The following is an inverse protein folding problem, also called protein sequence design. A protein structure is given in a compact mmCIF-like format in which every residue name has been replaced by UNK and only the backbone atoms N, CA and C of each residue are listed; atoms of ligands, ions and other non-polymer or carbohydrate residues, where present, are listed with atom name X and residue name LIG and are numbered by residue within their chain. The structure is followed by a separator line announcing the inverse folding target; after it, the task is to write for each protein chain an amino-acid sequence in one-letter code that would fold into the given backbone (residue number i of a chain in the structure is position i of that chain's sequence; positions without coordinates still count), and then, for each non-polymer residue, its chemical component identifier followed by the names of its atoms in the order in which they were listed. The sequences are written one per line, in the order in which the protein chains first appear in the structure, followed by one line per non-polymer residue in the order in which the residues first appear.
data_IF_467705794764
#
_entry.id   IF_467705794764
#
_cell.length_a   1.000
_cell.length_b   1.000
_cell.length_c   1.000
_cell.angle_alpha   90.00
_cell.angle_beta   90.00
_cell.angle_gamma   90.00
#
_symmetry.space_group_name_H-M   'P 1'
#
loop_
_entity.id
_entity.type
_entity.pdbx_description
1 polymer ?
#
# COMPACT_ATOMS: atom_id res chain seq x y z
N UNK A 1 17.53 -0.76 24.48
CA UNK A 1 16.71 -1.39 23.26
C UNK A 1 17.52 -1.37 22.49
N UNK A 2 17.66 -2.81 21.79
CA UNK A 2 18.84 -2.93 20.78
C UNK A 2 17.75 -2.06 19.16
N UNK A 3 18.34 -1.13 18.97
CA UNK A 3 18.84 -0.05 17.69
C UNK A 3 17.77 -1.26 16.48
N UNK A 4 17.28 -0.63 15.96
CA UNK A 4 16.23 -1.43 14.44
C UNK A 4 17.24 -1.12 13.17
N UNK A 5 18.04 -1.91 13.21
CA UNK A 5 18.96 -1.74 11.52
C UNK A 5 18.17 -0.99 10.60
N UNK A 6 19.11 -0.18 10.00
CA UNK A 6 18.49 0.46 9.09
C UNK A 6 18.25 -0.11 8.09
N UNK A 7 18.61 -1.10 7.40
CA UNK A 7 18.34 -1.89 6.42
C UNK A 7 16.91 -2.22 6.64
N UNK A 8 15.82 -2.49 7.86
CA UNK A 8 14.82 -3.04 8.09
C UNK A 8 14.16 -1.20 7.86
N UNK A 9 14.52 -0.87 8.88
CA UNK A 9 13.71 0.57 8.35
C UNK A 9 13.82 0.96 6.93
N UNK A 10 14.84 0.91 6.02
CA UNK A 10 14.25 0.97 4.82
C UNK A 10 13.44 0.28 3.84
N UNK A 11 13.70 -1.23 4.01
CA UNK A 11 12.91 -2.04 3.42
C UNK A 11 11.30 -1.54 4.18
N UNK A 12 10.69 -1.50 5.03
CA UNK A 12 9.92 -0.57 5.81
C UNK A 12 8.87 0.52 4.94
N UNK A 13 10.22 1.77 4.62
CA UNK A 13 9.94 2.51 3.95
C UNK A 13 9.48 2.30 2.35
N UNK A 14 10.24 0.87 1.88
CA UNK A 14 9.82 0.60 0.31
C UNK A 14 8.63 -0.02 0.07
N UNK A 15 8.13 -0.76 1.48
CA UNK A 15 6.74 -1.14 1.70
C UNK A 15 5.85 -0.10 1.55
N UNK A 16 6.10 0.69 2.63
CA UNK A 16 5.12 2.04 2.78
C UNK A 16 4.24 2.99 1.72
N UNK A 17 5.58 2.90 0.81
CA UNK A 17 5.78 3.65 -0.67
C UNK A 17 5.05 2.53 -1.54
N UNK A 18 5.07 1.62 -1.57
CA UNK A 18 4.71 0.81 -2.42
C UNK A 18 2.82 0.59 -2.33
N UNK A 19 2.15 0.49 -1.17
CA UNK A 19 1.00 1.02 -0.58
C UNK A 19 0.93 2.20 -1.01
N UNK A 20 1.26 3.04 -0.72
CA UNK A 20 1.14 4.44 -1.43
C UNK A 20 0.99 4.59 -2.86
N UNK A 21 1.11 4.33 -3.59
CA UNK A 21 1.42 3.76 -4.36
C UNK A 21 -0.19 3.16 -5.11
N UNK A 22 -0.07 2.45 -4.78
CA UNK A 22 -1.31 0.88 -4.78
C UNK A 22 -2.95 2.40 -4.78
N UNK A 23 -2.84 2.72 -3.40
CA UNK A 23 -3.89 2.85 -2.90
C UNK A 23 -3.81 4.30 -3.58
N UNK A 24 -3.10 5.26 -4.13
CA UNK A 24 -3.14 6.42 -4.69
C UNK A 24 -3.99 6.37 -6.46
N UNK A 25 -3.57 5.21 -6.57
CA UNK A 25 -4.06 4.32 -8.23
C UNK A 25 -5.71 4.17 -7.56
N UNK A 26 -5.78 3.24 -6.92
CA UNK A 26 -6.97 2.91 -6.35
C UNK A 26 -8.39 4.25 -6.20
N UNK A 27 -7.45 5.56 -5.41
CA UNK A 27 -8.50 6.73 -5.37
C UNK A 27 -8.58 6.94 -6.65
N UNK A 28 -8.19 6.89 -7.45
CA UNK A 28 -7.67 7.74 -8.96
C UNK A 28 -8.76 7.07 -10.02
N UNK A 29 -9.04 6.18 -9.78
CA UNK A 29 -9.89 5.15 -10.80
C UNK A 29 -11.42 5.14 -9.91
N UNK A 30 -11.69 4.98 -8.58
CA UNK A 30 -12.37 5.44 -8.27
C UNK A 30 -13.25 7.02 -7.98
N UNK A 31 -12.13 7.55 -8.51
CA UNK A 31 -12.62 9.25 -8.64
C UNK A 31 -13.15 8.82 -10.02
N UNK A 32 -12.60 8.54 -10.88
CA UNK A 32 -12.58 8.50 -12.36
C UNK A 32 -14.13 8.29 -12.62
N UNK A 33 -14.21 6.95 -12.07
CA UNK A 33 -15.47 6.02 -12.22
C UNK A 33 -16.91 6.84 -11.59
N UNK A 34 -16.53 7.74 -10.41
CA UNK A 34 -17.50 8.51 -9.92
C UNK A 34 -17.76 9.89 -10.61
N UNK A 35 -16.61 10.44 -11.61
CA UNK A 35 -17.00 11.34 -12.72
C UNK A 35 -17.71 11.32 -13.56
N UNK A 36 -17.88 9.44 -14.04
CA UNK A 36 -18.14 9.01 -15.36
C UNK A 36 -19.87 8.50 -15.13
N UNK A 37 -19.74 8.38 -13.63
CA UNK A 37 -21.03 7.52 -13.15
C UNK A 37 -22.18 8.56 -13.64
N UNK A 38 -23.28 7.65 -14.28
CA UNK A 38 -24.39 7.85 -14.52
C UNK A 38 -25.29 8.88 -13.38
N UNK A 39 -26.06 10.17 -13.23
CA UNK A 39 -26.94 10.55 -12.21
C UNK A 39 -27.60 9.08 -11.90
N UNK A 40 -28.28 9.03 -11.04
CA UNK A 40 -29.38 8.09 -10.50
C UNK A 40 -30.77 8.68 -11.01
N UNK A 41 -31.02 7.52 -11.98
CA UNK A 41 -32.68 7.73 -12.13
C UNK A 41 -33.86 8.65 -11.34
N UNK A 42 -33.47 7.95 -10.16
CA UNK A 42 -34.63 8.41 -9.13
C UNK A 42 -33.44 9.20 -7.68
N UNK A 43 -34.25 10.08 -7.11
CA UNK A 43 -34.29 10.95 -6.28
C UNK A 43 -33.16 10.31 -5.06
N UNK A 44 -32.82 9.16 -4.90
CA UNK A 44 -32.07 8.56 -3.61
C UNK A 44 -31.19 7.29 -4.33
N UNK A 45 -31.14 7.24 -5.67
CA UNK A 45 -30.33 5.96 -5.92
C UNK A 45 -28.61 6.73 -5.45
N UNK A 46 -27.80 5.35 -5.49
CA UNK A 46 -26.56 5.28 -5.68
C UNK A 46 -25.87 5.81 -6.88
N UNK A 47 -25.04 6.38 -7.40
CA UNK A 47 -24.44 6.48 -9.02
C UNK A 47 -24.04 5.13 -9.21
N UNK A 48 -24.69 4.45 -10.42
CA UNK A 48 -23.91 3.30 -10.89
C UNK A 48 -22.53 3.11 -11.40
N UNK A 49 -21.55 2.67 -10.77
CA UNK A 49 -20.00 3.33 -11.21
C UNK A 49 -19.62 2.20 -12.35
N UNK A 50 -19.33 2.23 -13.11
CA UNK A 50 -18.78 0.93 -14.24
C UNK A 50 -18.16 0.32 -13.74
N UNK A 51 -17.66 -1.21 -14.25
CA UNK A 51 -16.69 -1.80 -13.40
C UNK A 51 -15.21 -1.15 -14.21
N UNK A 52 -14.42 -1.89 -13.82
CA UNK A 52 -12.76 -1.63 -14.03
C UNK A 52 -12.83 -2.47 -15.62
N UNK A 53 -11.49 -1.60 -16.15
CA UNK A 53 -11.35 -1.92 -17.13
C UNK A 53 -10.38 -2.72 -17.14
N UNK A 54 -9.84 -3.57 -18.33
CA UNK A 54 -8.50 -4.51 -17.77
C UNK A 54 -7.32 -4.00 -17.82
N UNK A 55 -7.47 -2.33 -18.62
CA UNK A 55 -6.06 -1.63 -18.06
C UNK A 55 -5.92 -1.22 -16.89
N UNK A 56 -6.90 -1.08 -15.91
CA UNK A 56 -6.58 -0.60 -14.43
C UNK A 56 -6.75 -1.96 -14.19
N UNK A 57 -7.29 -2.91 -13.70
CA UNK A 57 -7.05 -4.10 -13.51
C UNK A 57 -5.54 -4.83 -13.99
N UNK A 58 -4.87 -4.60 -14.61
CA UNK A 58 -3.82 -5.26 -15.01
C UNK A 58 -2.58 -3.86 -14.02
N UNK A 59 -2.94 -2.99 -14.25
CA UNK A 59 -2.12 -1.87 -13.39
C UNK A 59 -1.73 -2.04 -12.07
N UNK A 60 -3.41 -2.36 -11.57
CA UNK A 60 -3.35 -2.99 -10.12
C UNK A 60 -2.85 -4.33 -9.95
N UNK A 61 -2.61 -5.43 -10.31
CA UNK A 61 -2.26 -6.26 -10.56
C UNK A 61 -0.52 -6.48 -10.20
N UNK A 62 0.09 -5.14 -11.29
CA UNK A 62 1.02 -5.07 -11.30
C UNK A 62 2.20 -4.25 -9.95
N UNK A 63 0.93 -3.05 -9.15
CA UNK A 63 1.14 -2.46 -7.85
C UNK A 63 0.82 -3.40 -6.45
N UNK A 64 0.03 -4.24 -6.98
CA UNK A 64 -0.26 -5.24 -5.72
C UNK A 64 0.98 -6.14 -6.00
N UNK A 65 1.78 -6.63 -7.04
CA UNK A 65 2.56 -7.60 -7.55
C UNK A 65 4.01 -6.63 -6.46
N UNK A 66 4.34 -5.58 -6.48
CA UNK A 66 5.20 -4.65 -6.19
C UNK A 66 5.09 -4.47 -5.02
N UNK A 67 3.39 -4.28 -4.09
CA UNK A 67 3.66 -4.58 -2.44
C UNK A 67 4.43 -5.84 -1.92
N UNK A 68 3.58 -7.27 -2.82
CA UNK A 68 3.97 -8.68 -2.39
C UNK A 68 5.79 -8.56 -1.83
N UNK A 69 6.25 -7.76 -3.58
CA UNK A 69 7.80 -8.47 -4.01
C UNK A 69 8.69 -7.53 -2.25
N UNK A 70 8.29 -6.02 -2.25
CA UNK A 70 8.66 -5.19 -1.07
C UNK A 70 7.91 -5.70 0.28
N UNK A 71 7.11 -6.56 0.64
CA UNK A 71 6.74 -7.20 2.36
C UNK A 71 7.57 -8.43 2.07
N UNK A 72 7.97 -9.16 0.98
CA UNK A 72 9.16 -10.27 1.00
C UNK A 72 10.11 -9.72 1.39
N UNK A 73 10.77 -8.40 0.89
CA UNK A 73 12.05 -7.89 0.74
C UNK A 73 12.17 -7.43 2.56
N UNK A 74 11.42 -7.24 2.79
CA UNK A 74 10.94 -6.83 4.77
C UNK A 74 11.32 -7.62 5.40
N UNK A 75 10.22 -8.91 4.55
CA UNK A 75 10.38 -10.32 5.68
C UNK A 75 12.10 -10.89 5.50
N UNK A 76 12.55 -11.06 4.54
CA UNK A 76 13.85 -11.38 4.30
C UNK A 76 15.18 -10.52 5.26
N UNK A 77 15.23 -8.97 5.39
CA UNK A 77 15.63 -7.88 5.99
C UNK A 77 15.31 -7.90 7.69
N UNK A 78 14.18 -8.30 8.21
CA UNK A 78 14.06 -8.75 9.66
C UNK A 78 14.50 -10.00 9.78
N UNK A 79 14.86 -11.19 8.40
CA UNK A 79 14.80 -12.31 8.99
C UNK A 79 16.36 -12.49 9.18
N UNK A 80 17.17 -11.57 8.63
CA UNK A 80 18.63 -11.61 8.52
C UNK A 80 19.34 -11.02 9.82
N UNK A 81 18.44 -10.14 10.31
CA UNK A 81 18.68 -9.50 11.46
C UNK A 81 18.29 -10.01 12.73
N UNK A 82 17.90 -11.23 12.69
CA UNK A 82 17.43 -12.19 13.53
C UNK A 82 16.03 -11.55 14.44
N UNK A 83 14.95 -10.57 13.93
CA UNK A 83 13.95 -9.96 14.14
C UNK A 83 12.90 -10.57 13.96
N UNK A 84 12.30 -11.03 15.53
CA UNK A 84 10.78 -11.68 15.00
C UNK A 84 9.81 -10.78 15.07
N UNK A 85 8.90 -11.52 14.15
CA UNK A 85 7.73 -10.19 13.92
C UNK A 85 6.52 -10.47 15.01
N UNK A 86 7.34 -9.43 16.29
CA UNK A 86 5.92 -9.72 17.06
C UNK A 86 5.19 -7.98 17.09
N UNK A 87 4.20 -7.93 17.72
CA UNK A 87 3.37 -6.64 17.81
C UNK A 87 3.96 -5.89 17.97
N UNK A 88 4.86 -5.46 19.03
CA UNK A 88 5.61 -4.38 19.66
C UNK A 88 6.85 -3.92 18.59
N UNK A 89 7.49 -5.34 18.04
CA UNK A 89 8.71 -5.22 16.79
C UNK A 89 8.01 -4.39 15.73
N UNK A 90 6.97 -4.99 15.03
CA UNK A 90 6.04 -3.97 14.17
C UNK A 90 5.84 -2.69 14.26
N UNK A 91 5.59 -1.95 15.38
CA UNK A 91 5.00 -1.17 15.77
C UNK A 91 6.24 -0.11 16.23
N UNK A 92 7.16 -0.96 16.08
CA UNK A 92 8.71 0.23 16.50
C UNK A 92 9.26 -0.01 15.34
N UNK A 93 9.08 -0.83 14.09
CA UNK A 93 9.90 -0.57 12.81
C UNK A 93 8.98 0.64 11.73
N UNK A 94 7.48 0.66 12.14
CA UNK A 94 6.59 1.55 11.56
C UNK A 94 6.88 2.72 12.33
N UNK A 95 7.28 2.92 13.14
CA UNK A 95 7.81 4.20 14.14
C UNK A 95 9.28 5.16 13.10
N UNK A 96 9.81 4.26 13.43
CA UNK A 96 11.51 4.07 12.74
C UNK A 96 11.19 4.73 11.20
N UNK A 97 10.90 3.80 10.47
CA UNK A 97 10.35 4.29 9.10
C UNK A 97 9.90 5.65 8.78
N UNK A 98 8.80 5.74 9.60
CA UNK A 98 8.52 7.40 9.29
C UNK A 98 9.36 8.44 10.33
N UNK A 99 10.21 8.17 11.65
CA UNK A 99 10.94 9.10 11.66
C UNK A 99 11.78 10.06 10.87
N UNK A 100 13.27 9.21 10.14
CA UNK A 100 13.84 9.46 9.33
C UNK A 100 13.42 9.43 7.99
N UNK A 101 11.65 10.39 7.46
CA UNK A 101 11.83 10.81 6.46
C UNK A 101 11.28 12.48 6.53
N UNK A 102 11.97 13.20 7.67
CA UNK A 102 11.61 14.34 7.97
C UNK A 102 13.58 15.02 7.88
#
# INVERSE_FOLDING_TARGET
MSEIPDEVVQAQRVVDAAWAELAAFRKAVDADRRKTAQPPGERHGLPVLRPWTDAEDARYAELHAAVVAASEARADAMRAAGIESTWDTERAIRAAARAGGE
#
